data_IF_713460683065
#
_entry.id   IF_713460683065
#
_cell.length_a   1.000
_cell.length_b   1.000
_cell.length_c   1.000
_cell.angle_alpha   90.00
_cell.angle_beta   90.00
_cell.angle_gamma   90.00
#
_symmetry.space_group_name_H-M   'P 1'
#
loop_
_entity.id
_entity.type
_entity.pdbx_description
1 polymer ?
#
# COMPACT_ATOMS: atom_id res chain seq x y z
N UNK A 1 8.11 3.68 -5.97
CA UNK A 1 8.12 2.61 -5.32
C UNK A 1 8.08 0.97 -5.83
N UNK A 2 8.40 -0.63 -5.40
CA UNK A 2 9.35 -1.28 -6.53
C UNK A 2 8.22 -2.50 -5.81
N UNK A 3 7.63 -2.74 -6.83
CA UNK A 3 6.54 -4.23 -6.93
C UNK A 3 6.56 -4.89 -7.95
N UNK A 4 7.54 -4.50 -8.59
CA UNK A 4 7.95 -5.29 -10.35
C UNK A 4 8.11 -6.70 -9.67
N UNK A 5 7.92 -7.82 -9.99
CA UNK A 5 8.30 -9.10 -10.26
C UNK A 5 7.19 -10.14 -8.96
N UNK A 6 6.45 -8.89 -8.00
CA UNK A 6 5.43 -9.84 -6.93
C UNK A 6 4.32 -9.92 -6.74
N UNK A 7 4.17 -11.37 -6.77
CA UNK A 7 2.69 -11.96 -6.84
C UNK A 7 1.43 -10.91 -6.04
N UNK A 8 0.24 -10.98 -6.81
CA UNK A 8 -0.79 -10.07 -6.56
C UNK A 8 -1.04 -9.84 -4.75
N UNK A 9 -1.51 -11.15 -4.33
CA UNK A 9 -1.27 -10.79 -3.02
C UNK A 9 -0.16 -10.40 -2.02
N UNK A 10 0.84 -10.53 -2.00
CA UNK A 10 2.20 -9.61 -1.67
C UNK A 10 2.04 -8.31 -1.94
N UNK A 11 1.76 -7.73 -3.28
CA UNK A 11 1.60 -6.55 -3.81
C UNK A 11 0.21 -6.27 -2.45
N UNK A 12 -1.44 -6.96 -2.48
CA UNK A 12 -2.18 -6.29 -1.39
C UNK A 12 -1.60 -6.11 -0.48
N UNK A 13 -0.81 -6.80 0.26
CA UNK A 13 -0.21 -7.05 1.45
C UNK A 13 0.55 -5.38 2.06
N UNK A 14 1.59 -5.77 1.04
CA UNK A 14 2.46 -4.10 0.91
C UNK A 14 1.93 -3.19 0.75
N UNK A 15 1.04 -2.78 0.01
CA UNK A 15 -0.24 -1.82 -0.71
C UNK A 15 -0.84 -1.28 0.96
N UNK A 16 -1.26 -2.19 1.56
CA UNK A 16 -2.09 -1.67 2.82
C UNK A 16 -1.21 -1.43 3.71
N UNK A 17 -0.02 -2.00 3.81
CA UNK A 17 1.05 -1.63 5.05
C UNK A 17 0.94 -0.39 4.45
N UNK A 18 1.79 0.17 3.46
CA UNK A 18 2.20 1.73 2.76
C UNK A 18 0.81 2.65 2.71
N UNK A 19 0.25 2.45 3.17
CA UNK A 19 -1.68 2.82 3.65
C UNK A 19 -1.52 3.17 4.66
N UNK A 20 -1.33 2.63 5.40
CA UNK A 20 -1.34 2.46 7.27
C UNK A 20 0.02 3.39 7.38
N UNK A 21 0.92 3.47 6.77
CA UNK A 21 1.79 4.35 7.59
C UNK A 21 1.62 5.99 7.08
N UNK A 22 0.94 6.13 6.08
CA UNK A 22 0.60 7.19 5.66
C UNK A 22 -0.40 7.70 6.83
N UNK A 23 -1.58 6.95 6.81
CA UNK A 23 -3.02 7.27 7.74
C UNK A 23 -2.27 7.15 9.07
N UNK A 24 -1.50 6.31 9.66
CA UNK A 24 -1.41 6.61 11.02
C UNK A 24 0.00 7.19 10.94
N UNK A 25 0.60 7.23 10.65
CA UNK A 25 2.22 7.87 11.07
C UNK A 25 2.22 8.99 10.67
N UNK A 26 1.47 9.26 9.15
CA UNK A 26 1.82 10.68 8.58
C UNK A 26 0.46 11.26 8.37
N UNK A 27 -0.20 10.88 9.45
CA UNK A 27 -2.06 11.23 10.00
C UNK A 27 -2.62 11.67 8.14
N UNK A 28 -2.30 11.55 7.49
CA UNK A 28 -3.01 11.62 5.82
C UNK A 28 -4.41 11.33 6.00
N UNK A 29 -5.31 11.99 5.71
CA UNK A 29 -6.86 12.19 5.61
C UNK A 29 -7.00 10.88 4.58
N UNK A 30 -7.69 9.48 4.90
CA UNK A 30 -7.84 8.31 4.57
C UNK A 30 -9.16 9.22 2.95
N UNK A 31 -10.01 9.85 3.28
CA UNK A 31 -11.17 10.01 2.82
C UNK A 31 -10.45 10.93 1.39
N UNK A 32 -9.81 11.80 1.41
CA UNK A 32 -9.03 12.82 0.62
C UNK A 32 -7.95 12.09 -0.02
N UNK A 33 -7.56 10.92 0.52
CA UNK A 33 -6.50 10.04 -0.56
C UNK A 33 -7.41 9.29 -1.41
N UNK A 34 -8.71 8.42 -1.58
CA UNK A 34 -9.39 7.91 -1.82
C UNK A 34 -9.66 8.59 -2.54
N UNK A 35 -10.41 10.10 -2.57
CA UNK A 35 -10.73 10.65 -3.41
C UNK A 35 -9.57 11.13 -4.98
N UNK A 36 -8.53 11.29 -4.51
CA UNK A 36 -7.04 11.07 -4.91
C UNK A 36 -6.76 9.86 -5.98
N UNK A 37 -7.65 8.53 -5.29
CA UNK A 37 -7.08 7.19 -6.05
C UNK A 37 -7.88 7.29 -6.68
N UNK A 38 -9.21 8.26 -7.33
CA UNK A 38 -10.32 7.75 -7.95
C UNK A 38 -11.13 6.40 -7.34
N UNK A 39 -11.36 6.16 -5.80
CA UNK A 39 -11.78 5.32 -5.74
C UNK A 39 -13.43 5.41 -4.14
N UNK A 40 -13.87 5.15 -4.11
CA UNK A 40 -14.93 5.67 -2.75
C UNK A 40 -14.44 5.29 -1.42
N UNK A 41 -14.69 6.27 -0.56
CA UNK A 41 -13.47 5.98 0.90
C UNK A 41 -13.85 4.85 1.80
N UNK A 42 -14.89 4.22 1.46
CA UNK A 42 -15.69 2.86 1.62
C UNK A 42 -14.73 1.97 1.15
N UNK A 43 -14.15 1.83 -0.66
CA UNK A 43 -13.42 1.19 -0.93
C UNK A 43 -12.36 0.79 -0.29
N UNK A 44 -11.51 2.21 0.07
CA UNK A 44 -9.95 2.30 0.51
C UNK A 44 -10.20 1.56 2.07
N UNK A 45 -11.65 1.75 2.38
CA UNK A 45 -11.51 1.59 4.07
C UNK A 45 -11.03 0.27 4.02
N UNK A 46 -12.05 -0.71 3.10
CA UNK A 46 -12.04 -1.69 3.17
C UNK A 46 -10.72 -2.30 3.18
N UNK A 47 -10.27 -2.19 1.72
CA UNK A 47 -9.08 -2.57 1.46
C UNK A 47 -8.02 -2.60 2.31
N UNK A 48 -7.82 -1.27 3.03
CA UNK A 48 -6.63 -0.93 4.38
C UNK A 48 -7.09 -1.86 5.52
N UNK A 49 -8.22 -2.08 5.49
CA UNK A 49 -8.66 -3.03 6.95
C UNK A 49 -8.63 -4.35 6.65
N UNK A 50 -7.89 -4.97 5.54
CA UNK A 50 -8.06 -6.36 5.35
C UNK A 50 -9.16 -7.28 4.67
N UNK A 51 -10.57 -6.51 4.66
CA UNK A 51 -11.97 -7.45 4.21
C UNK A 51 -11.71 -7.04 2.81
N UNK A 52 -10.69 -6.62 2.11
CA UNK A 52 -10.97 -6.82 0.61
C UNK A 52 -9.78 -6.30 0.05
N UNK A 53 -9.33 -7.44 -1.09
CA UNK A 53 -8.05 -7.47 -2.10
C UNK A 53 -8.33 -6.71 -3.59
N UNK A 54 -7.51 -6.15 -3.86
CA UNK A 54 -7.63 -5.46 -5.50
C UNK A 54 -6.83 -6.33 -6.26
N UNK A 55 -7.45 -6.10 -7.61
CA UNK A 55 -6.88 -6.50 -8.91
C UNK A 55 -5.64 -5.79 -9.37
N UNK A 56 -4.52 -6.25 -9.71
CA UNK A 56 -3.51 -5.63 -10.30
C UNK A 56 -3.77 -4.32 -11.01
N UNK A 57 -4.29 -3.93 -11.90
CA UNK A 57 -4.70 -2.69 -12.49
C UNK A 57 -4.79 -1.92 -11.37
N UNK A 58 -5.68 -1.66 -10.63
CA UNK A 58 -6.16 -0.98 -9.34
C UNK A 58 -5.10 -0.94 -8.23
N UNK A 59 -4.59 -1.62 -8.11
CA UNK A 59 -3.03 -2.26 -7.30
C UNK A 59 -1.89 -0.83 -7.64
N UNK A 60 -2.04 -1.22 -9.53
CA UNK A 60 -0.83 -0.26 -10.08
C UNK A 60 -1.52 1.40 -10.27
N UNK A 61 -2.81 1.67 -10.55
CA UNK A 61 -3.43 3.02 -10.24
C UNK A 61 -2.91 3.51 -8.66
N UNK A 62 -3.39 2.60 -7.63
CA UNK A 62 -3.11 3.17 -6.17
C UNK A 62 -1.36 3.91 -6.13
N UNK A 63 -0.74 2.54 -6.99
CA UNK A 63 0.80 2.66 -6.39
C UNK A 63 1.27 4.30 -7.10
N UNK A 64 1.04 3.95 -8.02
CA UNK A 64 1.36 5.38 -8.90
C UNK A 64 1.02 6.63 -8.34
N UNK A 65 -0.08 6.92 -7.87
CA UNK A 65 -0.65 7.89 -7.43
C UNK A 65 -0.22 7.88 -5.58
N UNK A 66 0.06 7.06 -5.12
CA UNK A 66 0.56 6.98 -3.91
C UNK A 66 1.98 7.85 -3.94
N UNK A 67 2.91 7.12 -4.86
CA UNK A 67 4.02 7.33 -5.14
C UNK A 67 3.93 9.02 -5.96
N UNK A 68 3.35 9.13 -6.59
CA UNK A 68 3.55 10.44 -7.05
C UNK A 68 3.27 11.95 -5.99
N UNK A 69 2.40 11.39 -5.09
CA UNK A 69 2.13 12.02 -3.76
C UNK A 69 2.69 12.59 -2.71
N UNK A 70 3.77 11.47 -2.39
CA UNK A 70 4.30 11.09 -0.80
C UNK A 70 5.63 10.49 -1.45
N UNK A 71 6.15 10.35 -2.36
CA UNK A 71 7.38 9.79 -2.85
C UNK A 71 8.71 10.35 -1.76
N UNK A 72 8.64 11.61 -0.86
CA UNK A 72 9.66 11.73 -0.23
C UNK A 72 9.82 11.19 1.01
N UNK A 73 8.12 10.73 1.72
CA UNK A 73 7.57 9.79 2.26
C UNK A 73 8.51 8.47 2.23
N UNK A 74 7.84 7.86 1.07
CA UNK A 74 7.58 6.81 0.98
C UNK A 74 9.60 6.18 0.61
N UNK A 75 10.30 7.19 0.02
CA UNK A 75 11.77 7.07 0.20
C UNK A 75 12.25 7.12 1.39
N UNK A 76 12.13 7.35 2.69
CA UNK A 76 12.90 7.61 3.85
C UNK A 76 11.98 6.28 5.00
N UNK A 77 11.09 5.81 4.42
CA UNK A 77 10.07 4.88 5.29
C UNK A 77 10.31 3.21 4.37
N UNK A 78 10.08 2.93 3.12
CA UNK A 78 10.28 2.26 2.61
C UNK A 78 11.19 1.10 2.25
N UNK A 79 11.37 -0.29 1.65
CA UNK A 79 12.45 -0.99 1.15
C UNK A 79 12.99 -0.13 -0.18
N UNK A 80 13.83 -0.21 -0.55
CA UNK A 80 14.71 0.49 -1.89
C UNK A 80 14.80 -0.78 -2.75
N UNK A 81 15.63 -1.86 -1.84
CA UNK A 81 15.99 -3.11 -2.44
C UNK A 81 14.73 -4.06 -2.36
N UNK A 82 14.82 -4.87 -3.23
CA UNK A 82 13.96 -6.69 -3.49
C UNK A 82 14.10 -7.06 -2.23
N UNK A 83 15.24 -7.26 -1.50
CA UNK A 83 15.74 -8.16 -0.45
C UNK A 83 15.57 -7.53 0.76
N UNK A 84 15.33 -6.15 1.11
CA UNK A 84 14.26 -5.87 2.25
C UNK A 84 12.99 -5.79 1.90
N UNK A 85 12.46 -5.48 1.11
CA UNK A 85 11.19 -6.20 0.44
C UNK A 85 10.26 -7.41 0.95
N UNK A 86 11.65 -8.53 0.66
CA UNK A 86 11.08 -10.03 0.95
C UNK A 86 10.67 -9.79 2.60
N UNK A 87 12.57 -9.31 2.90
CA UNK A 87 12.43 -9.32 4.38
C UNK A 87 11.03 -9.11 5.16
N UNK A 88 10.36 -7.63 4.59
CA UNK A 88 9.40 -6.70 5.02
C UNK A 88 8.19 -7.80 4.73
N UNK A 89 8.04 -8.14 3.62
CA UNK A 89 6.64 -8.79 3.26
C UNK A 89 6.49 -10.12 4.53
N UNK A 90 7.48 -10.79 5.07
CA UNK A 90 7.88 -11.59 6.18
C UNK A 90 6.83 -11.23 7.26
N UNK A 91 7.59 -10.21 7.70
CA UNK A 91 7.00 -9.64 8.91
C UNK A 91 5.92 -9.13 8.95
N UNK A 92 5.58 -8.36 7.89
CA UNK A 92 3.89 -8.06 7.58
C UNK A 92 2.59 -8.74 7.24
N UNK A 93 3.18 -10.08 6.53
CA UNK A 93 2.22 -11.01 6.22
C UNK A 93 1.25 -11.48 8.19
N UNK A 94 0.23 -11.36 7.62
CA UNK A 94 -0.70 -12.02 8.57
C UNK A 94 0.31 -13.16 9.02
N UNK A 95 1.05 -13.36 9.79
CA UNK A 95 1.04 -14.82 10.11
C UNK A 95 -0.72 -15.59 10.70
N UNK A 96 -0.35 -17.14 9.99
CA UNK A 96 -1.65 -18.23 10.11
C UNK A 96 -1.98 -18.50 11.63
N UNK A 97 -2.88 -17.23 12.51
CA UNK A 97 -3.45 -18.18 13.82
C UNK A 97 -4.62 -18.26 12.84
#
# INVERSE_FOLDING_TARGET
MTTSGIDRMDRNIYVRYVLKILVETYLINQAQLAYRIGVQPKYLREFTNGSRNIGNKRLDDIEEIISELYRPILEEELPSTPEELSNLLEIIRPSNI
#
